data_IF_482892120709
#
_entry.id   IF_482892120709
#
_cell.length_a   1.000
_cell.length_b   1.000
_cell.length_c   1.000
_cell.angle_alpha   90.00
_cell.angle_beta   90.00
_cell.angle_gamma   90.00
#
_symmetry.space_group_name_H-M   'P 1'
#
loop_
_entity.id
_entity.type
_entity.pdbx_description
1 polymer ?
#
# COMPACT_ATOMS: atom_id res chain seq x y z
N UNK A 1 -15.80 -0.08 27.76
CA UNK A 1 -16.02 -1.30 27.07
C UNK A 1 -16.47 -0.64 25.43
N UNK A 2 -17.92 -0.17 25.54
CA UNK A 2 -18.46 0.40 24.40
C UNK A 2 -17.79 0.94 23.78
N UNK A 3 -17.21 2.26 23.85
CA UNK A 3 -16.76 3.05 23.22
C UNK A 3 -15.11 2.35 22.65
N UNK A 4 -14.64 1.25 22.75
CA UNK A 4 -13.80 0.60 22.15
C UNK A 4 -14.09 -0.37 21.20
N UNK A 5 -15.46 -0.33 21.71
CA UNK A 5 -16.23 -1.76 20.60
C UNK A 5 -16.66 -0.88 19.81
N UNK A 6 -17.15 0.41 19.69
CA UNK A 6 -17.50 1.27 18.48
C UNK A 6 -16.40 1.68 17.52
N UNK A 7 -15.18 1.91 18.22
CA UNK A 7 -13.63 2.18 17.87
C UNK A 7 -13.33 1.00 16.72
N UNK A 8 -13.34 -0.10 17.48
CA UNK A 8 -12.92 -1.65 16.14
C UNK A 8 -14.08 -1.79 15.49
N UNK A 9 -15.72 -1.65 15.77
CA UNK A 9 -16.35 -1.86 14.45
C UNK A 9 -16.25 -0.89 13.94
N UNK A 10 -15.45 0.34 13.69
CA UNK A 10 -15.51 1.28 12.87
C UNK A 10 -13.72 1.08 11.47
N UNK A 11 -13.25 0.52 12.47
CA UNK A 11 -11.81 0.06 11.80
C UNK A 11 -12.32 -1.34 11.06
N UNK A 12 -12.58 -2.00 11.61
CA UNK A 12 -13.21 -3.23 10.84
C UNK A 12 -14.01 -2.89 9.53
N UNK A 13 -14.94 -1.93 9.44
CA UNK A 13 -16.19 -1.88 8.35
C UNK A 13 -15.10 -0.76 7.47
N UNK A 14 -14.20 -0.02 7.85
CA UNK A 14 -13.56 0.74 6.73
C UNK A 14 -12.27 -0.01 6.47
N UNK A 15 -12.11 -1.29 7.07
CA UNK A 15 -10.99 -2.86 6.31
C UNK A 15 -11.25 -3.49 5.35
N UNK A 16 -13.15 -3.91 5.85
CA UNK A 16 -13.73 -4.76 4.76
C UNK A 16 -13.88 -3.66 3.63
N UNK A 17 -13.98 -2.37 3.37
CA UNK A 17 -14.83 -1.86 2.18
C UNK A 17 -13.79 -1.60 1.28
N UNK A 18 -11.95 -1.64 2.06
CA UNK A 18 -11.18 -1.60 1.24
C UNK A 18 -10.80 -2.79 0.53
N UNK A 19 -11.34 -4.05 1.23
CA UNK A 19 -10.75 -5.45 0.26
C UNK A 19 -11.50 -5.35 -1.15
N UNK A 20 -12.44 -4.48 -1.59
CA UNK A 20 -12.98 -3.99 -3.13
C UNK A 20 -12.26 -3.45 -3.60
N UNK A 21 -11.49 -4.17 -4.46
CA UNK A 21 -10.68 -3.79 -5.56
C UNK A 21 -11.17 -3.04 -6.67
N UNK A 22 -12.66 -2.39 -6.77
CA UNK A 22 -12.94 -1.62 -7.64
C UNK A 22 -13.10 -0.10 -7.19
N UNK A 23 -12.08 0.53 -8.44
CA UNK A 23 -12.32 2.15 -7.79
C UNK A 23 -13.62 2.58 -7.28
N UNK A 24 -13.65 3.61 -6.58
CA UNK A 24 -15.07 4.01 -5.85
C UNK A 24 -15.32 5.20 -6.22
N UNK A 25 -14.37 5.81 -6.94
CA UNK A 25 -14.39 7.01 -7.83
C UNK A 25 -15.30 7.19 -9.26
N UNK A 26 -16.33 7.71 -9.59
CA UNK A 26 -16.31 7.96 -10.79
C UNK A 26 -15.22 7.64 -11.94
N UNK A 27 -14.73 8.88 -11.64
CA UNK A 27 -13.39 9.08 -12.80
C UNK A 27 -12.30 8.24 -12.83
N UNK A 28 -11.70 7.45 -11.89
CA UNK A 28 -11.32 6.39 -11.84
C UNK A 28 -11.72 4.97 -12.37
N UNK A 29 -12.84 4.70 -12.41
CA UNK A 29 -13.67 3.84 -13.09
C UNK A 29 -13.88 4.04 -14.36
N UNK A 30 -14.13 5.39 -14.98
CA UNK A 30 -14.68 5.53 -16.30
C UNK A 30 -13.19 5.63 -17.03
N UNK A 31 -11.99 6.04 -16.55
CA UNK A 31 -10.39 5.98 -17.12
C UNK A 31 -10.30 4.29 -17.66
N UNK A 32 -10.66 3.80 -16.23
CA UNK A 32 -10.09 1.97 -16.71
C UNK A 32 -11.33 1.26 -17.27
N UNK A 33 -12.41 1.59 -17.53
CA UNK A 33 -13.51 0.91 -18.59
C UNK A 33 -13.08 1.44 -19.94
N UNK A 34 -12.56 2.88 -20.23
CA UNK A 34 -12.61 3.68 -21.63
C UNK A 34 -11.27 2.79 -21.85
N UNK A 35 -10.22 2.23 -21.27
CA UNK A 35 -9.07 2.02 -21.54
C UNK A 35 -9.36 0.42 -21.98
N UNK A 36 -10.44 -0.48 -21.23
CA UNK A 36 -10.24 -1.81 -21.48
C UNK A 36 -11.48 -2.38 -22.89
N UNK A 37 -12.09 -0.91 -23.24
CA UNK A 37 -13.37 -0.93 -24.69
C UNK A 37 -12.84 -0.77 -25.52
N UNK A 38 -11.42 -0.19 -25.75
CA UNK A 38 -10.42 0.74 -27.04
C UNK A 38 -9.29 -0.73 -27.35
N UNK A 39 -10.04 -1.63 -26.37
CA UNK A 39 -9.06 -2.99 -27.52
C UNK A 39 -7.62 -2.69 -26.56
N UNK A 40 -7.03 -2.21 -25.56
CA UNK A 40 -5.88 -1.62 -25.29
C UNK A 40 -5.69 -3.03 -23.89
N UNK A 41 -4.47 -3.09 -24.31
CA UNK A 41 -3.27 -3.71 -23.10
C UNK A 41 -3.30 -3.02 -21.63
N UNK A 42 -3.59 -1.81 -21.72
CA UNK A 42 -3.47 -0.65 -20.75
C UNK A 42 -4.35 -1.07 -19.60
N UNK A 43 -5.27 -1.78 -19.63
CA UNK A 43 -6.34 -2.25 -18.70
C UNK A 43 -5.42 -3.31 -17.82
N UNK A 44 -4.69 -4.13 -17.96
CA UNK A 44 -4.24 -5.50 -17.73
C UNK A 44 -3.19 -5.30 -16.89
N UNK A 45 -2.07 -3.72 -17.46
CA UNK A 45 -0.76 -3.33 -17.28
C UNK A 45 -1.44 -2.37 -16.03
N UNK A 46 -2.04 -1.74 -15.99
CA UNK A 46 -2.68 -0.64 -14.89
C UNK A 46 -2.89 -1.45 -13.96
N UNK A 47 -3.50 -2.58 -13.52
CA UNK A 47 -3.46 -3.52 -12.11
C UNK A 47 -2.05 -3.59 -11.54
N UNK A 48 -1.00 -3.98 -12.83
CA UNK A 48 0.61 -4.19 -12.73
C UNK A 48 0.98 -2.79 -12.26
N UNK A 49 0.66 -1.85 -13.06
CA UNK A 49 1.43 -0.80 -12.58
C UNK A 49 0.63 -0.24 -11.34
N UNK A 50 -0.93 -0.35 -10.46
CA UNK A 50 -0.71 -0.01 -9.05
C UNK A 50 -0.30 -1.13 -8.40
N UNK A 51 0.00 -2.17 -8.50
CA UNK A 51 0.80 -3.07 -7.51
C UNK A 51 2.75 -2.76 -7.42
N UNK A 52 3.38 -1.86 -8.69
CA UNK A 52 4.57 -1.93 -8.81
C UNK A 52 4.31 -0.54 -7.98
N UNK A 53 3.70 0.44 -8.40
CA UNK A 53 3.53 1.49 -7.31
C UNK A 53 3.23 1.18 -6.17
N UNK A 54 2.32 0.36 -5.86
CA UNK A 54 2.21 0.33 -4.44
C UNK A 54 3.60 -0.26 -4.01
N UNK A 55 4.46 -1.15 -4.01
CA UNK A 55 5.33 -2.12 -4.07
C UNK A 55 6.51 -1.15 -3.36
N UNK A 56 6.69 -0.31 -4.45
CA UNK A 56 7.95 0.71 -4.35
C UNK A 56 7.83 1.21 -3.41
N UNK A 57 7.55 2.14 -2.57
CA UNK A 57 7.32 2.95 -0.94
C UNK A 57 7.73 2.01 0.08
N UNK A 58 7.13 0.46 0.00
CA UNK A 58 7.29 -0.40 1.09
C UNK A 58 8.84 -1.18 1.20
N UNK A 59 9.22 -1.05 -0.41
CA UNK A 59 10.44 -1.04 -0.73
C UNK A 59 11.92 -0.37 -0.36
N UNK A 60 11.34 0.76 -0.51
CA UNK A 60 11.87 2.01 -0.07
C UNK A 60 12.09 2.00 1.65
N UNK A 61 11.23 1.83 2.02
CA UNK A 61 10.99 1.62 3.57
C UNK A 61 12.15 0.39 4.56
N UNK A 62 11.69 -0.31 3.82
CA UNK A 62 12.96 -2.00 3.79
C UNK A 62 14.26 -1.39 4.00
N UNK A 63 14.55 -0.62 3.06
CA UNK A 63 15.81 -0.65 2.88
C UNK A 63 16.66 0.57 3.68
N UNK A 64 15.84 1.68 3.90
CA UNK A 64 16.06 2.36 4.73
C UNK A 64 16.23 2.40 6.17
N UNK A 65 14.86 1.31 6.49
CA UNK A 65 14.63 1.29 7.98
C UNK A 65 16.17 -0.42 7.98
N UNK A 66 16.51 -1.28 7.64
CA UNK A 66 17.59 -1.87 7.50
C UNK A 66 19.03 -1.56 7.75
N UNK A 67 18.86 -0.25 6.72
CA UNK A 67 20.65 0.83 6.66
C UNK A 67 20.55 1.34 7.82
N UNK A 68 19.16 1.79 8.89
CA UNK A 68 19.32 2.13 9.69
C UNK A 68 19.81 1.21 11.07
N UNK A 69 18.92 0.36 11.56
CA UNK A 69 19.52 -0.87 11.74
C UNK A 69 20.75 -1.09 11.69
N UNK A 70 21.59 -1.49 10.99
CA UNK A 70 22.98 -1.80 10.31
C UNK A 70 23.71 -1.07 10.94
N UNK A 71 23.55 0.25 10.47
CA UNK A 71 24.31 1.60 11.21
C UNK A 71 24.21 1.44 12.73
N UNK A 72 23.19 1.67 13.46
CA UNK A 72 22.87 1.87 14.76
C UNK A 72 23.73 0.80 15.46
N UNK A 73 23.36 -1.13 15.09
CA UNK A 73 23.96 -1.85 15.35
C UNK A 73 26.15 -1.78 15.21
N UNK A 74 26.29 -1.28 14.53
CA UNK A 74 28.02 -0.92 14.38
C UNK A 74 28.82 0.06 15.25
N UNK A 75 27.43 1.02 15.78
CA UNK A 75 28.11 1.75 16.59
C UNK A 75 27.76 1.48 17.75
N UNK A 76 27.16 0.55 18.33
CA UNK A 76 27.03 -0.31 19.64
C UNK A 76 28.41 -1.29 19.76
N UNK A 77 28.79 -1.84 18.83
CA UNK A 77 29.86 -2.60 18.82
C UNK A 77 31.37 -1.87 18.95
N UNK A 78 31.01 -0.45 17.99
CA UNK A 78 32.34 0.51 18.41
C UNK A 78 32.60 0.88 19.39
N UNK A 79 31.40 1.04 20.07
CA UNK A 79 31.31 1.97 21.93
C UNK A 79 31.67 0.85 22.58
N UNK A 80 31.99 -0.36 22.60
CA UNK A 80 32.12 -1.60 23.14
C UNK A 80 33.37 -2.03 24.10
N UNK A 81 34.41 -1.12 23.27
CA UNK A 81 35.71 -1.27 22.87
C UNK A 81 36.31 -0.25 23.84
#
# INVERSE_FOLDING_TARGET
>A
MFKALRIFSILALIFITSLSAQAQCAMCKAVASSSTEAGSTVATGLNGGIIYLMAFPYLIMAVVGYAIYRHRKQQTETKAD
#
